data_IF_511029354719
#
_entry.id   IF_511029354719
#
_cell.length_a   1.000
_cell.length_b   1.000
_cell.length_c   1.000
_cell.angle_alpha   90.00
_cell.angle_beta   90.00
_cell.angle_gamma   90.00
#
_symmetry.space_group_name_H-M   'P 1'
#
loop_
_entity.id
_entity.type
_entity.pdbx_description
1 polymer ?
#
# COMPACT_ATOMS: atom_id res chain seq x y z
N UNK A 1 8.09 -4.77 -37.04
CA UNK A 1 8.28 -5.33 -35.17
C UNK A 1 6.88 -5.07 -34.58
N UNK A 2 6.66 -6.21 -34.19
CA UNK A 2 5.49 -5.95 -33.62
C UNK A 2 5.38 -5.69 -31.90
N UNK A 3 4.62 -4.84 -32.03
CA UNK A 3 4.47 -4.63 -30.27
C UNK A 3 3.54 -5.54 -29.77
N UNK A 4 4.33 -6.10 -28.54
CA UNK A 4 4.19 -7.48 -27.97
C UNK A 4 2.77 -6.43 -27.22
N UNK A 5 1.54 -6.63 -27.45
CA UNK A 5 0.21 -6.08 -26.62
C UNK A 5 1.26 -6.44 -24.85
N UNK A 6 1.00 -5.55 -24.00
CA UNK A 6 1.54 -5.98 -22.64
C UNK A 6 -0.17 -6.40 -22.20
N UNK A 7 -0.52 -7.08 -21.90
CA UNK A 7 -1.42 -7.46 -21.18
C UNK A 7 -1.70 -6.33 -19.96
N UNK A 8 -2.68 -5.41 -19.34
CA UNK A 8 -2.29 -4.90 -18.19
C UNK A 8 -2.64 -5.75 -16.49
N UNK A 9 -1.57 -5.46 -16.00
CA UNK A 9 -1.59 -6.26 -14.59
C UNK A 9 -2.76 -6.45 -14.30
N UNK A 10 -3.25 -7.71 -14.15
CA UNK A 10 -4.95 -7.93 -13.05
C UNK A 10 -5.07 -6.88 -12.37
N UNK A 11 -6.36 -6.64 -12.10
CA UNK A 11 -6.83 -5.94 -10.87
C UNK A 11 -6.28 -5.94 -9.88
N UNK A 12 -6.13 -5.20 -9.03
CA UNK A 12 -5.62 -6.18 -7.34
C UNK A 12 -6.83 -6.45 -6.96
N UNK A 13 -7.16 -7.60 -5.73
CA UNK A 13 -8.34 -7.88 -5.38
C UNK A 13 -8.97 -6.68 -4.36
N UNK A 14 -10.45 -6.38 -4.36
CA UNK A 14 -11.14 -5.20 -3.36
C UNK A 14 -10.39 -5.14 -2.40
N UNK A 15 -10.25 -6.11 -1.53
CA UNK A 15 -9.17 -6.07 -0.71
C UNK A 15 -7.91 -5.48 0.16
N UNK A 16 -7.12 -6.15 -0.76
CA UNK A 16 -5.60 -5.57 -1.36
C UNK A 16 -5.85 -3.82 -1.94
N UNK A 17 -6.53 -3.89 -2.11
CA UNK A 17 -6.41 -2.32 -3.23
C UNK A 17 -6.85 -1.49 -1.42
N UNK A 18 -8.01 -2.22 -0.89
CA UNK A 18 -8.73 -1.07 0.25
C UNK A 18 -7.39 -0.97 1.28
N UNK A 19 -6.98 -1.67 1.79
CA UNK A 19 -5.15 -2.00 2.52
C UNK A 19 -3.97 -0.87 1.97
N UNK A 20 -3.91 -1.09 0.76
CA UNK A 20 -2.96 -0.58 -0.42
C UNK A 20 -3.55 1.07 -0.05
N UNK A 21 -4.99 1.11 -0.51
CA UNK A 21 -5.07 2.71 0.08
C UNK A 21 -5.27 3.39 1.44
N UNK A 22 -5.31 2.20 2.23
CA UNK A 22 -5.07 2.59 3.53
C UNK A 22 -4.03 2.83 4.11
N UNK A 23 -3.00 2.17 3.28
CA UNK A 23 -1.13 2.38 3.71
C UNK A 23 -0.43 3.84 3.17
N UNK A 24 -1.27 3.67 2.13
CA UNK A 24 -0.95 5.02 1.18
C UNK A 24 -1.46 6.57 2.21
N UNK A 25 -2.98 6.59 2.66
CA UNK A 25 -3.25 7.95 3.35
C UNK A 25 -2.62 7.59 4.94
N UNK A 26 -2.31 7.03 5.35
CA UNK A 26 -1.10 7.06 6.72
C UNK A 26 -0.35 7.82 6.51
N UNK A 27 0.77 7.12 5.68
CA UNK A 27 1.94 6.97 5.13
C UNK A 27 2.22 8.75 4.96
N UNK A 28 0.64 9.10 3.57
CA UNK A 28 1.02 10.66 3.53
C UNK A 28 0.68 11.87 4.61
N UNK A 29 -0.08 11.05 5.58
CA UNK A 29 -0.85 12.10 6.89
C UNK A 29 0.69 11.95 8.13
N UNK A 30 1.52 10.78 7.58
CA UNK A 30 2.84 11.01 8.48
C UNK A 30 3.64 12.09 8.00
N UNK A 31 4.02 11.96 6.66
CA UNK A 31 4.78 12.86 5.94
C UNK A 31 4.11 14.61 6.22
N UNK A 32 2.82 14.37 5.76
CA UNK A 32 2.61 15.96 6.03
C UNK A 32 2.28 16.79 7.67
N UNK A 33 2.26 15.82 8.16
CA UNK A 33 2.18 16.29 10.21
C UNK A 33 4.01 16.18 10.46
N UNK A 34 4.99 15.83 9.48
CA UNK A 34 6.48 15.80 10.37
C UNK A 34 6.40 14.73 10.98
N UNK A 35 5.95 13.96 10.76
CA UNK A 35 6.14 12.57 11.38
C UNK A 35 6.89 11.73 11.13
N UNK A 36 7.24 11.55 9.27
CA UNK A 36 7.72 10.62 8.75
C UNK A 36 8.07 11.62 7.70
N UNK A 37 9.68 11.20 7.22
CA UNK A 37 10.17 11.88 5.97
C UNK A 37 10.13 11.44 4.50
N UNK A 38 10.02 12.23 3.35
CA UNK A 38 10.03 11.27 2.22
C UNK A 38 10.99 10.32 2.14
N UNK A 39 12.18 10.57 2.48
CA UNK A 39 13.55 9.67 2.36
C UNK A 39 13.14 8.25 3.29
N UNK A 40 12.58 8.67 4.25
CA UNK A 40 12.28 7.54 5.32
C UNK A 40 11.13 6.46 4.62
N UNK A 41 10.21 7.12 3.73
CA UNK A 41 9.19 6.25 3.19
C UNK A 41 9.34 4.56 2.45
N UNK A 42 10.13 4.43 1.63
CA UNK A 42 10.33 2.86 1.23
C UNK A 42 10.93 2.14 2.10
N UNK A 43 11.27 2.36 3.53
CA UNK A 43 11.27 1.64 4.83
C UNK A 43 10.09 1.60 5.45
N UNK A 44 9.29 2.30 5.87
CA UNK A 44 8.27 3.02 6.55
C UNK A 44 7.17 2.19 5.87
N UNK A 45 6.56 2.51 4.66
CA UNK A 45 5.79 1.74 3.95
C UNK A 45 5.65 0.62 4.16
N UNK A 46 6.26 -0.33 3.75
CA UNK A 46 5.81 -1.78 4.03
C UNK A 46 5.37 -2.09 5.34
N UNK A 47 5.98 -1.15 6.26
CA UNK A 47 5.49 -1.49 8.03
C UNK A 47 4.13 -1.24 8.25
N UNK A 48 3.54 0.18 7.54
CA UNK A 48 2.19 0.43 7.76
C UNK A 48 1.33 -0.46 7.11
N UNK A 49 1.85 -1.15 5.29
CA UNK A 49 1.23 -2.19 5.05
C UNK A 49 1.27 -3.35 5.81
N UNK A 50 2.06 -4.16 6.46
CA UNK A 50 2.02 -5.21 6.98
C UNK A 50 0.95 -4.84 7.98
N UNK A 51 0.78 -3.89 9.28
CA UNK A 51 0.25 -3.31 10.11
C UNK A 51 -1.16 -3.22 9.54
N UNK A 52 -2.16 -2.85 8.71
CA UNK A 52 -3.43 -2.71 8.62
C UNK A 52 -3.17 -3.72 7.66
N UNK A 53 -2.78 -4.80 7.34
CA UNK A 53 -2.66 -6.19 6.36
C UNK A 53 -3.08 -7.52 7.90
N UNK A 54 -2.25 -7.55 8.72
CA UNK A 54 -2.51 -8.25 9.50
C UNK A 54 -3.82 -8.25 10.47
N UNK A 55 -4.10 -6.66 10.78
CA UNK A 55 -5.35 -6.16 11.26
C UNK A 55 -6.38 -6.81 10.92
N UNK A 56 -6.41 -6.46 9.55
CA UNK A 56 -7.71 -6.99 8.30
C UNK A 56 -7.80 -8.74 8.16
N UNK A 57 -6.66 -9.02 8.62
CA UNK A 57 -6.37 -10.75 8.49
C UNK A 57 -6.33 -11.34 10.20
N UNK A 58 -6.65 -10.22 11.11
CA UNK A 58 -6.77 -11.18 12.00
C UNK A 58 -8.47 -11.17 13.27
N UNK A 59 -9.15 -10.45 12.02
CA UNK A 59 -10.62 -10.24 12.18
C UNK A 59 -11.33 -11.62 11.21
N UNK A 60 -10.47 -12.13 10.47
CA UNK A 60 -10.97 -13.33 9.30
C UNK A 60 -11.09 -14.87 10.71
N UNK A 61 -10.86 -14.95 12.23
CA UNK A 61 -11.24 -15.72 12.82
C UNK A 61 -12.24 -16.25 13.74
#
# INVERSE_FOLDING_TARGET
MSVKKETPPPRPNPQEEAVLKAAKEIAVKFIETGRMSLAAFDEAFPQIYRAILNAVRKDKK
#
